data_IF_225325929571
#
_entry.id   IF_225325929571
#
_cell.length_a   1.000
_cell.length_b   1.000
_cell.length_c   1.000
_cell.angle_alpha   90.00
_cell.angle_beta   90.00
_cell.angle_gamma   90.00
#
_symmetry.space_group_name_H-M   'P 1'
#
loop_
_entity.id
_entity.type
_entity.pdbx_description
1 polymer ?
#
# COMPACT_ATOMS: atom_id res chain seq x y z
N UNK A 1 -33.13 8.73 -13.77
CA UNK A 1 -32.34 9.79 -12.69
C UNK A 1 -31.86 9.85 -11.52
N UNK A 2 -32.32 9.36 -10.10
CA UNK A 2 -32.29 9.42 -8.93
C UNK A 2 -31.42 7.79 -9.27
N UNK A 3 -31.92 6.30 -10.08
CA UNK A 3 -30.79 5.35 -9.99
C UNK A 3 -29.66 5.21 -10.56
N UNK A 4 -29.33 6.38 -11.64
CA UNK A 4 -28.57 6.78 -12.63
C UNK A 4 -27.05 7.27 -11.16
N UNK A 5 -27.25 8.19 -10.89
CA UNK A 5 -26.66 8.73 -9.63
C UNK A 5 -26.32 8.39 -8.50
N UNK A 6 -27.09 7.85 -8.18
CA UNK A 6 -26.70 6.54 -7.09
C UNK A 6 -25.76 5.60 -7.80
N UNK A 7 -25.78 4.97 -8.91
CA UNK A 7 -25.21 4.08 -8.78
C UNK A 7 -23.80 4.62 -9.87
N UNK A 8 -23.90 5.71 -9.99
CA UNK A 8 -22.40 6.80 -10.43
C UNK A 8 -21.99 6.98 -9.33
N UNK A 9 -22.09 7.07 -8.19
CA UNK A 9 -21.55 7.15 -6.42
C UNK A 9 -21.31 6.00 -6.38
N UNK A 10 -21.70 5.26 -6.49
CA UNK A 10 -21.65 3.87 -5.59
C UNK A 10 -20.01 2.92 -6.60
N UNK A 11 -20.63 3.40 -8.09
CA UNK A 11 -19.40 2.74 -9.36
C UNK A 11 -18.21 3.37 -9.01
N UNK A 12 -18.25 4.74 -8.16
CA UNK A 12 -16.98 5.65 -8.76
C UNK A 12 -15.54 4.43 -7.72
N UNK A 13 -15.89 4.40 -6.47
CA UNK A 13 -15.03 3.96 -5.62
C UNK A 13 -14.63 2.39 -5.75
N UNK A 14 -15.13 1.09 -6.39
CA UNK A 14 -14.34 0.79 -6.84
C UNK A 14 -13.46 0.88 -8.33
N UNK A 15 -14.14 1.48 -9.24
CA UNK A 15 -13.73 2.05 -10.37
C UNK A 15 -12.43 2.63 -10.03
N UNK A 16 -12.46 3.50 -9.57
CA UNK A 16 -11.15 4.40 -8.97
C UNK A 16 -10.05 3.20 -8.28
N UNK A 17 -10.46 2.43 -7.50
CA UNK A 17 -9.46 1.73 -7.13
C UNK A 17 -9.20 0.57 -7.68
N UNK A 18 -10.19 -0.39 -8.96
CA UNK A 18 -9.18 -1.32 -10.08
C UNK A 18 -8.36 -0.27 -10.55
N UNK A 19 -8.90 0.95 -11.25
CA UNK A 19 -7.61 1.80 -12.16
C UNK A 19 -6.35 1.86 -11.27
N UNK A 20 -6.36 2.56 -10.01
CA UNK A 20 -5.38 3.19 -9.48
C UNK A 20 -4.01 1.79 -8.93
N UNK A 21 -5.15 0.68 -8.11
CA UNK A 21 -3.90 -0.38 -8.17
C UNK A 21 -3.21 -1.12 -9.87
N UNK A 22 -4.24 -1.25 -10.74
CA UNK A 22 -3.42 -1.16 -12.14
C UNK A 22 -2.31 -0.14 -12.12
N UNK A 23 -2.41 1.05 -11.92
CA UNK A 23 -1.53 2.02 -12.15
C UNK A 23 -0.43 1.67 -11.22
N UNK A 24 -0.73 0.85 -10.01
CA UNK A 24 0.77 1.36 -9.30
C UNK A 24 1.73 -0.05 -9.44
N UNK A 25 0.95 -0.86 -9.99
CA UNK A 25 1.73 -2.20 -10.88
C UNK A 25 2.73 -1.60 -11.88
N UNK A 26 2.34 -0.68 -12.97
CA UNK A 26 3.08 -0.26 -13.84
C UNK A 26 4.08 0.52 -13.26
N UNK A 27 3.44 1.30 -12.05
CA UNK A 27 4.56 2.41 -12.03
C UNK A 27 5.95 1.46 -10.95
N UNK A 28 5.44 0.35 -10.43
CA UNK A 28 6.43 -0.56 -10.00
C UNK A 28 7.35 -0.93 -10.96
N UNK A 29 6.63 -1.53 -11.85
CA UNK A 29 7.31 -2.28 -13.40
C UNK A 29 8.36 -1.68 -13.72
N UNK A 30 7.81 -0.19 -14.12
CA UNK A 30 8.70 1.49 -14.48
C UNK A 30 9.88 1.69 -13.97
N UNK A 31 9.91 1.56 -12.50
CA UNK A 31 10.69 1.93 -11.57
C UNK A 31 11.90 0.68 -11.54
N UNK A 32 10.91 -0.97 -11.75
CA UNK A 32 12.35 -1.95 -11.96
C UNK A 32 12.95 -1.60 -13.06
N UNK A 33 12.60 -1.98 -14.26
CA UNK A 33 13.09 -1.33 -15.53
C UNK A 33 13.99 -0.41 -15.85
N UNK A 34 13.37 0.78 -14.97
CA UNK A 34 14.58 1.77 -15.01
C UNK A 34 15.87 1.34 -14.07
N UNK A 35 15.26 1.13 -12.65
CA UNK A 35 17.13 1.14 -11.75
C UNK A 35 17.38 -0.61 -11.42
N UNK A 36 16.14 -1.62 -11.67
CA UNK A 36 16.66 -2.51 -11.70
C UNK A 36 16.40 -3.66 -13.09
N UNK A 37 17.17 -3.50 -13.97
CA UNK A 37 16.90 -3.75 -15.46
C UNK A 37 17.55 -5.95 -15.58
N UNK A 38 18.43 -5.91 -14.61
CA UNK A 38 18.74 -7.51 -14.37
C UNK A 38 17.83 -8.64 -13.59
N UNK A 39 16.26 -7.84 -13.76
CA UNK A 39 15.08 -8.76 -12.78
C UNK A 39 14.96 -9.91 -13.68
N UNK A 40 14.65 -10.97 -13.25
CA UNK A 40 13.40 -11.87 -14.11
C UNK A 40 12.10 -11.42 -14.27
N UNK A 41 11.41 -11.30 -15.61
CA UNK A 41 10.10 -10.85 -15.67
C UNK A 41 9.19 -11.64 -13.81
N UNK A 42 8.20 -10.53 -13.55
CA UNK A 42 7.17 -10.80 -12.42
C UNK A 42 6.46 -11.88 -12.51
N UNK A 43 6.25 -12.61 -11.27
CA UNK A 43 5.32 -13.73 -11.22
C UNK A 43 4.24 -13.48 -10.87
N UNK A 44 2.95 -13.68 -11.62
CA UNK A 44 1.47 -13.59 -11.54
C UNK A 44 1.11 -14.14 -10.48
N UNK A 45 0.02 -13.39 -9.46
CA UNK A 45 -0.46 -13.81 -8.19
C UNK A 45 -1.40 -14.29 -8.57
N UNK A 46 -1.70 -15.52 -7.91
CA UNK A 46 -3.10 -16.37 -7.65
C UNK A 46 -4.11 -15.99 -7.42
N UNK A 47 -5.29 -15.54 -7.85
CA UNK A 47 -6.70 -14.78 -7.20
C UNK A 47 -7.38 -15.38 -6.14
N UNK A 48 -6.80 -16.11 -6.06
CA UNK A 48 -7.66 -16.55 -4.44
C UNK A 48 -7.03 -16.27 -3.23
N UNK A 49 -5.39 -16.02 -3.67
CA UNK A 49 -4.48 -15.16 -2.89
C UNK A 49 -4.47 -14.23 -2.55
N UNK A 50 -4.85 -12.91 -3.55
CA UNK A 50 -5.10 -11.89 -3.72
C UNK A 50 -6.14 -11.58 -2.64
N UNK A 51 -7.33 -12.44 -3.14
CA UNK A 51 -9.04 -12.76 -2.45
C UNK A 51 -8.57 -12.33 -0.97
N UNK A 52 -7.59 -13.32 -0.33
CA UNK A 52 -7.26 -13.62 1.09
C UNK A 52 -6.76 -12.77 1.52
N UNK A 53 -6.02 -11.68 0.49
CA UNK A 53 -5.00 -10.80 1.51
C UNK A 53 -5.80 -9.49 1.37
N UNK A 54 -7.05 -9.17 0.57
CA UNK A 54 -7.67 -7.92 0.53
C UNK A 54 -8.62 -8.63 2.14
N UNK A 55 -9.19 -9.49 2.09
CA UNK A 55 -9.73 -9.86 3.37
C UNK A 55 -8.88 -9.34 4.48
N UNK A 56 -7.77 -9.92 4.55
CA UNK A 56 -6.66 -10.02 5.94
C UNK A 56 -6.39 -8.03 6.05
N UNK A 57 -6.56 -7.84 4.59
CA UNK A 57 -6.18 -6.01 4.63
C UNK A 57 -7.28 -5.48 5.48
N UNK A 58 -8.55 -5.63 4.98
CA UNK A 58 -9.82 -5.21 5.70
C UNK A 58 -9.83 -5.00 6.87
N UNK A 59 -9.90 -6.84 7.69
CA UNK A 59 -9.83 -7.44 9.09
C UNK A 59 -8.49 -5.69 9.64
N UNK A 60 -7.31 -5.71 9.16
CA UNK A 60 -6.46 -4.95 10.02
C UNK A 60 -7.27 -3.62 9.67
N UNK A 61 -7.28 -3.42 8.54
CA UNK A 61 -8.02 -1.37 8.30
C UNK A 61 -8.99 -1.54 9.47
N UNK A 62 -10.05 -1.76 9.51
CA UNK A 62 -11.36 -1.62 10.00
C UNK A 62 -10.71 -2.11 11.46
N UNK A 63 -10.15 -2.76 12.30
CA UNK A 63 -9.54 -2.99 13.73
C UNK A 63 -8.49 -1.70 14.05
N UNK A 64 -7.81 -1.15 13.10
CA UNK A 64 -6.89 0.19 13.17
C UNK A 64 -7.84 1.40 13.57
N UNK A 65 -9.00 1.60 12.60
CA UNK A 65 -9.66 2.61 12.68
C UNK A 65 -10.17 2.44 13.74
N UNK A 66 -11.01 1.42 14.18
CA UNK A 66 -11.95 1.38 15.53
C UNK A 66 -11.09 1.94 16.92
N UNK A 67 -9.54 1.36 16.78
CA UNK A 67 -8.66 1.59 17.67
C UNK A 67 -8.43 3.37 17.68
N UNK A 68 -8.00 4.04 16.23
CA UNK A 68 -7.90 5.17 16.09
C UNK A 68 -9.02 6.12 16.46
N UNK A 69 -10.52 5.54 16.38
CA UNK A 69 -11.28 6.52 16.85
C UNK A 69 -11.68 6.72 18.20
N UNK A 70 -10.98 5.73 19.20
CA UNK A 70 -11.14 5.97 20.70
C UNK A 70 -9.87 6.90 20.94
N UNK A 71 -8.79 6.84 20.02
CA UNK A 71 -7.44 8.02 20.49
C UNK A 71 -7.69 9.34 19.98
N UNK A 72 -8.94 9.64 18.54
CA UNK A 72 -8.65 10.80 18.51
C UNK A 72 -9.44 11.96 19.15
N UNK A 73 -9.82 11.85 20.11
CA UNK A 73 -10.40 12.33 21.02
C UNK A 73 -8.83 12.89 21.85
N UNK A 74 -7.87 13.06 21.21
CA UNK A 74 -6.55 13.04 22.64
C UNK A 74 -6.18 14.49 21.63
N UNK A 75 -4.86 15.04 22.52
CA UNK A 75 -4.25 16.32 21.50
C UNK A 75 -3.40 15.28 20.18
N UNK A 76 -2.71 13.91 20.37
CA UNK A 76 -1.91 12.97 19.74
C UNK A 76 -2.81 13.42 18.57
N UNK A 77 -3.85 13.13 18.43
CA UNK A 77 -4.45 12.73 16.80
C UNK A 77 -3.75 12.89 15.45
N UNK A 78 -3.22 13.85 15.47
CA UNK A 78 -2.11 13.97 14.27
C UNK A 78 -1.13 13.16 14.25
N UNK A 79 -0.53 12.77 14.97
CA UNK A 79 0.40 11.46 15.40
C UNK A 79 -0.14 10.28 15.18
N UNK A 80 -1.14 10.24 15.69
CA UNK A 80 -2.26 8.83 15.71
C UNK A 80 -2.81 8.62 14.13
N UNK A 81 -2.88 9.95 13.51
CA UNK A 81 -3.60 10.03 11.73
C UNK A 81 -2.04 9.55 11.43
N UNK A 82 -1.03 10.13 11.53
CA UNK A 82 0.22 9.62 10.56
C UNK A 82 0.78 8.23 11.01
N UNK A 83 0.81 8.29 12.25
CA UNK A 83 1.29 6.12 12.08
C UNK A 83 0.28 4.96 12.01
N UNK A 84 -1.06 5.43 12.09
CA UNK A 84 -2.07 4.79 11.45
C UNK A 84 -2.37 4.36 9.82
N UNK A 85 -2.48 5.90 9.30
CA UNK A 85 -2.51 5.68 8.28
C UNK A 85 -0.65 5.78 7.85
N UNK A 86 0.32 5.63 8.06
CA UNK A 86 1.43 5.19 7.70
C UNK A 86 1.58 3.55 7.77
N UNK A 87 0.90 3.35 8.77
CA UNK A 87 0.86 1.65 8.74
C UNK A 87 0.09 1.16 8.11
N UNK A 88 -1.01 1.64 7.60
CA UNK A 88 -1.69 0.95 6.61
C UNK A 88 -1.14 0.88 4.91
N UNK A 89 -0.44 2.05 4.58
CA UNK A 89 -0.04 2.75 3.37
C UNK A 89 1.52 1.76 3.21
N UNK A 90 2.02 1.73 4.10
CA UNK A 90 3.58 0.91 4.26
C UNK A 90 3.10 -0.38 4.08
N UNK A 91 2.53 -0.97 5.08
CA UNK A 91 1.56 -2.67 4.16
C UNK A 91 0.84 -2.71 2.99
N UNK A 92 0.27 -1.69 2.48
CA UNK A 92 -0.19 -1.94 1.41
C UNK A 92 0.71 -1.92 -0.04
N UNK A 93 1.27 -1.06 0.24
CA UNK A 93 2.69 -0.62 -0.98
C UNK A 93 3.39 -1.56 -1.04
N UNK A 94 4.21 -1.83 0.46
CA UNK A 94 5.13 -3.21 0.34
C UNK A 94 4.79 -4.05 0.21
N UNK A 95 3.62 -4.72 0.20
CA UNK A 95 2.97 -5.97 -0.22
C UNK A 95 2.67 -6.33 -1.41
N UNK A 96 2.13 -5.23 -2.39
CA UNK A 96 2.36 -5.04 -3.44
C UNK A 96 3.55 -5.20 -4.39
N UNK A 97 4.53 -4.37 -3.45
CA UNK A 97 6.29 -4.75 -4.47
C UNK A 97 6.74 -6.17 -3.98
N UNK A 98 6.13 -6.61 -3.24
CA UNK A 98 7.06 -7.88 -2.48
C UNK A 98 6.19 -9.14 -3.39
N UNK A 99 5.10 -9.04 -3.54
CA UNK A 99 4.33 -9.98 -3.07
C UNK A 99 4.64 -10.45 -5.27
N UNK A 100 4.88 -9.36 -5.97
CA UNK A 100 5.34 -9.50 -7.41
C UNK A 100 6.71 -10.70 -7.31
N UNK A 101 7.45 -10.86 -6.59
CA UNK A 101 8.81 -10.98 -6.46
C UNK A 101 9.10 -12.34 -5.93
N UNK A 102 8.66 -12.05 -5.05
CA UNK A 102 8.83 -13.39 -3.84
C UNK A 102 7.66 -13.90 -3.38
N UNK A 103 6.42 -13.68 -3.79
CA UNK A 103 4.90 -14.28 -3.55
C UNK A 103 4.58 -13.83 -2.24
N UNK A 104 3.63 -14.41 -2.11
CA UNK A 104 2.59 -13.65 -0.83
C UNK A 104 3.46 -14.00 0.48
N UNK A 105 3.77 -15.27 0.84
CA UNK A 105 4.35 -15.45 1.60
C UNK A 105 5.50 -15.18 2.24
N UNK A 106 6.35 -14.82 1.30
CA UNK A 106 7.68 -14.06 1.38
C UNK A 106 7.58 -12.72 1.49
N UNK A 107 6.42 -11.88 0.80
CA UNK A 107 6.27 -10.60 1.05
C UNK A 107 5.52 -10.11 2.61
N UNK A 108 5.20 -11.47 3.12
CA UNK A 108 4.47 -11.38 5.00
C UNK A 108 5.55 -11.72 5.81
N UNK A 109 6.40 -12.86 5.38
CA UNK A 109 7.90 -12.83 6.09
C UNK A 109 9.30 -12.05 5.68
N UNK A 110 8.66 -10.98 4.71
CA UNK A 110 9.42 -9.97 5.15
C UNK A 110 9.51 -8.72 5.66
N UNK A 111 7.82 -8.50 5.49
CA UNK A 111 7.31 -7.67 6.23
C UNK A 111 7.23 -7.85 7.94
N UNK A 112 6.82 -8.73 8.48
CA UNK A 112 7.20 -9.48 10.16
C UNK A 112 8.84 -8.85 9.82
N UNK A 113 9.28 -9.16 9.50
CA UNK A 113 10.67 -9.27 9.89
C UNK A 113 11.55 -7.75 9.62
N UNK A 114 11.08 -7.17 8.71
CA UNK A 114 11.10 -5.30 8.56
C UNK A 114 10.12 -4.31 9.26
N UNK A 115 9.18 -4.82 9.77
CA UNK A 115 8.12 -3.87 10.48
C UNK A 115 8.26 -2.68 10.17
N UNK A 116 9.35 -2.23 11.51
CA UNK A 116 9.87 -0.75 11.81
C UNK A 116 9.84 -0.04 10.51
N UNK A 117 10.76 -0.50 10.02
CA UNK A 117 11.05 0.08 8.68
C UNK A 117 10.14 0.29 7.36
N UNK A 118 9.23 -1.08 7.29
CA UNK A 118 8.04 -0.76 6.21
C UNK A 118 6.82 1.22 7.09
N UNK A 119 6.91 0.34 8.24
CA UNK A 119 6.18 1.03 9.52
C UNK A 119 6.51 2.95 9.38
N UNK A 120 7.83 3.20 9.92
CA UNK A 120 8.56 4.24 9.45
C UNK A 120 8.63 4.61 8.00
N UNK A 121 8.75 4.02 6.61
CA UNK A 121 8.64 4.79 5.68
C UNK A 121 6.87 5.07 5.36
N UNK A 122 6.56 4.41 5.66
CA UNK A 122 4.69 4.62 5.76
C UNK A 122 4.40 5.67 6.43
N UNK A 123 4.96 5.51 7.63
CA UNK A 123 4.46 7.39 8.36
C UNK A 123 5.10 9.03 7.35
N UNK A 124 6.11 8.81 7.04
CA UNK A 124 6.78 9.34 6.06
C UNK A 124 6.39 9.75 5.04
N UNK A 125 5.76 8.73 4.50
CA UNK A 125 4.47 8.97 3.21
C UNK A 125 3.14 9.31 3.79
N UNK A 126 2.56 9.16 5.04
CA UNK A 126 1.24 9.62 5.23
C UNK A 126 1.62 11.18 5.29
N UNK A 127 2.58 11.93 5.58
CA UNK A 127 2.77 13.27 5.61
C UNK A 127 1.95 13.84 4.31
N UNK A 128 2.59 13.69 2.99
CA UNK A 128 2.67 13.91 1.99
C UNK A 128 0.61 14.44 1.75
N UNK A 129 0.28 13.00 2.17
CA UNK A 129 -0.99 12.96 2.17
C UNK A 129 -2.08 14.43 2.73
N UNK A 130 -1.66 14.58 3.51
CA UNK A 130 -1.80 16.38 4.21
C UNK A 130 -2.39 17.52 3.41
N UNK A 131 -1.77 17.29 2.24
CA UNK A 131 -1.45 18.68 1.42
C UNK A 131 -2.51 17.98 0.31
N UNK A 132 -3.63 18.69 -0.17
CA UNK A 132 -4.63 18.04 -1.03
C UNK A 132 -4.00 17.68 -2.49
N UNK A 133 -2.76 18.79 -3.04
CA UNK A 133 -2.08 18.82 -4.25
C UNK A 133 -1.04 17.74 -4.37
N UNK A 134 -0.56 17.30 -3.07
CA UNK A 134 0.59 16.34 -3.32
C UNK A 134 -0.39 15.01 -2.85
N UNK A 135 -1.34 15.24 -2.41
CA UNK A 135 -2.03 13.81 -2.11
C UNK A 135 -2.57 12.86 -3.20
N UNK A 136 -2.35 13.58 -4.70
CA UNK A 136 -2.38 13.00 -6.13
C UNK A 136 -1.34 12.38 -6.42
N UNK A 137 -0.22 12.79 -5.66
CA UNK A 137 1.21 12.14 -6.40
C UNK A 137 1.45 10.83 -5.04
N UNK A 138 1.18 10.44 -4.27
CA UNK A 138 1.28 9.86 -3.23
C UNK A 138 0.91 8.33 -3.53
N UNK A 139 0.09 7.86 -4.42
CA UNK A 139 0.43 7.05 -5.29
C UNK A 139 1.26 6.24 -6.05
N UNK A 140 2.00 7.35 -6.67
CA UNK A 140 3.01 6.96 -7.51
C UNK A 140 3.93 6.93 -6.41
N UNK A 141 4.12 7.97 -5.87
CA UNK A 141 5.62 8.29 -4.63
C UNK A 141 5.73 6.77 -3.87
N UNK A 142 4.68 6.09 -3.50
CA UNK A 142 4.53 5.31 -2.95
C UNK A 142 4.59 3.92 -3.79
N UNK A 143 4.21 3.48 -4.49
CA UNK A 143 4.77 2.16 -5.54
C UNK A 143 6.37 2.37 -5.72
N UNK A 144 6.49 3.57 -6.13
CA UNK A 144 8.35 4.22 -6.11
C UNK A 144 8.89 3.56 -5.19
N UNK A 145 8.78 4.16 -4.36
CA UNK A 145 9.53 4.32 -2.75
C UNK A 145 9.23 2.69 -2.40
N UNK A 146 8.27 2.40 -2.40
CA UNK A 146 8.31 0.39 -1.64
C UNK A 146 8.87 0.10 -2.31
N UNK A 147 8.70 -0.09 -4.19
CA UNK A 147 9.53 -1.03 -4.51
C UNK A 147 11.49 -0.82 -4.37
N UNK A 148 11.27 0.04 -4.33
CA UNK A 148 13.30 0.56 -3.81
C UNK A 148 13.48 -0.04 -2.27
N UNK A 149 12.42 0.37 -1.44
CA UNK A 149 12.18 -0.38 -0.06
C UNK A 149 12.53 -1.72 -0.11
N UNK A 150 11.68 -2.19 -0.94
CA UNK A 150 11.83 -3.97 -1.14
C UNK A 150 12.70 -4.33 -1.51
N UNK A 151 13.37 -3.83 -2.35
CA UNK A 151 14.62 -4.36 -3.10
C UNK A 151 16.12 -4.43 -2.37
N UNK A 152 16.16 -2.80 -1.90
CA UNK A 152 16.84 -3.22 -0.34
C UNK A 152 16.83 -4.24 0.57
N UNK A 153 15.54 -4.14 0.80
CA UNK A 153 15.57 -5.38 2.39
C UNK A 153 15.64 -6.58 1.72
N UNK A 154 15.11 -7.22 0.27
CA UNK A 154 15.63 -8.15 -0.23
C UNK A 154 17.45 -8.81 -0.60
N UNK A 155 17.39 -7.38 -0.78
CA UNK A 155 19.25 -7.69 -0.83
C UNK A 155 19.76 -7.53 0.33
N UNK A 156 19.63 -7.51 1.57
CA UNK A 156 20.18 -7.57 2.94
C UNK A 156 19.62 -8.72 3.41
N UNK A 157 18.40 -9.78 2.61
CA UNK A 157 18.29 -10.76 3.52
C UNK A 157 18.93 -11.83 2.70
N UNK A 158 19.45 -12.24 1.56
CA UNK A 158 20.67 -12.97 0.62
C UNK A 158 21.77 -12.92 1.44
#
# INVERSE_FOLDING_TARGET
>A
VPLVLLLSVVLMVPVASAITTMFLDRVAQAVEDRHYPALPPAQDVPFADELRDTVSFLGVLIGANILALVLYFTPLAPFVFWGLNGFLLGREYITLAATRRIGREGARALRRRHWLTVWAAGVLMAIPLTVPLVNLLVPILGAATFTHIFHRLDARRR
#
